data_IF_217154930496
#
_entry.id   IF_217154930496
#
_cell.length_a   1.000
_cell.length_b   1.000
_cell.length_c   1.000
_cell.angle_alpha   90.00
_cell.angle_beta   90.00
_cell.angle_gamma   90.00
#
_symmetry.space_group_name_H-M   'P 1'
#
loop_
_entity.id
_entity.type
_entity.pdbx_description
1 polymer ?
#
# COMPACT_ATOMS: atom_id res chain seq x y z
N UNK A 1 22.71 11.48 25.26
CA UNK A 1 22.19 10.50 24.01
C UNK A 1 21.89 11.08 23.47
N UNK A 2 22.29 11.90 21.95
CA UNK A 2 21.36 12.54 21.27
C UNK A 2 21.40 12.08 19.83
N UNK A 3 19.97 12.28 19.55
CA UNK A 3 19.72 11.38 18.11
C UNK A 3 19.66 12.56 17.17
N UNK A 4 20.40 12.47 15.90
CA UNK A 4 20.10 12.64 14.33
C UNK A 4 19.73 12.35 13.09
N UNK A 5 19.21 13.35 12.46
CA UNK A 5 19.37 12.60 11.01
C UNK A 5 20.11 12.92 10.01
N UNK A 6 20.63 12.76 9.16
CA UNK A 6 21.48 13.48 7.73
C UNK A 6 21.78 12.44 7.00
N UNK A 7 22.06 12.96 5.52
CA UNK A 7 22.03 12.13 4.22
C UNK A 7 23.64 11.72 4.08
N UNK A 8 24.39 12.39 4.22
CA UNK A 8 25.89 12.65 4.56
C UNK A 8 26.88 12.36 6.32
N UNK A 9 27.76 11.97 5.77
CA UNK A 9 28.98 12.24 6.97
C UNK A 9 29.14 13.87 7.40
N UNK A 10 28.52 14.06 8.76
CA UNK A 10 28.27 15.69 9.39
C UNK A 10 29.34 15.36 10.18
N UNK A 11 30.48 16.17 10.43
CA UNK A 11 31.39 16.70 11.42
C UNK A 11 31.00 17.34 12.45
N UNK A 12 30.76 16.66 13.51
CA UNK A 12 29.83 17.48 14.78
C UNK A 12 31.37 17.74 16.06
N UNK A 13 32.42 17.56 15.49
CA UNK A 13 33.51 17.48 16.56
C UNK A 13 33.67 19.37 17.48
N UNK A 14 33.09 20.49 16.67
CA UNK A 14 32.68 21.70 17.37
C UNK A 14 31.83 21.51 18.29
N UNK A 15 30.68 20.95 17.72
CA UNK A 15 29.31 20.88 18.39
C UNK A 15 29.85 19.97 19.84
N UNK A 16 29.91 18.75 19.32
CA UNK A 16 30.41 17.85 20.91
C UNK A 16 31.08 18.71 21.60
N UNK A 17 32.15 19.58 21.06
CA UNK A 17 32.77 20.57 22.84
C UNK A 17 31.72 21.32 23.22
N UNK A 18 31.25 22.02 22.63
CA UNK A 18 30.19 23.09 23.08
C UNK A 18 29.73 22.43 23.68
N UNK A 19 28.82 21.13 23.72
CA UNK A 19 27.48 20.29 24.41
C UNK A 19 28.38 20.28 25.46
N UNK A 20 29.33 19.23 25.61
CA UNK A 20 30.23 18.80 26.68
C UNK A 20 30.65 19.82 27.71
N UNK A 21 30.98 21.12 26.88
CA UNK A 21 31.19 22.53 28.03
C UNK A 21 30.16 22.80 29.06
N UNK A 22 29.15 22.66 28.31
CA UNK A 22 27.70 22.98 29.22
C UNK A 22 26.85 22.19 29.33
N UNK A 23 26.69 20.63 29.36
CA UNK A 23 26.24 19.34 29.96
C UNK A 23 27.22 18.88 31.04
N UNK A 24 28.68 19.30 31.10
CA UNK A 24 29.57 18.65 31.75
C UNK A 24 29.48 17.03 31.99
N UNK A 25 28.94 16.06 31.09
CA UNK A 25 28.64 14.81 30.47
C UNK A 25 29.47 14.44 29.33
N UNK A 26 29.54 12.80 29.27
CA UNK A 26 29.89 12.44 27.85
C UNK A 26 29.02 12.60 27.31
N UNK A 27 28.85 13.10 26.21
CA UNK A 27 27.95 13.65 24.70
C UNK A 27 28.55 12.33 23.89
N UNK A 28 27.02 11.57 23.55
CA UNK A 28 27.12 10.50 22.58
C UNK A 28 25.91 11.05 21.65
N UNK A 29 26.63 11.11 20.16
CA UNK A 29 25.44 11.39 19.24
C UNK A 29 25.17 9.81 17.82
N UNK A 30 24.21 9.73 17.84
CA UNK A 30 23.66 8.75 17.35
C UNK A 30 22.92 9.19 16.54
N UNK A 31 23.53 9.06 14.82
CA UNK A 31 22.78 8.77 13.79
C UNK A 31 21.54 7.94 13.35
N UNK A 32 20.73 8.45 13.02
CA UNK A 32 18.97 7.29 12.81
C UNK A 32 18.54 7.63 11.74
N UNK A 33 17.51 6.58 11.07
CA UNK A 33 17.38 7.10 9.52
C UNK A 33 15.93 7.36 9.78
N UNK A 34 15.21 8.07 8.94
CA UNK A 34 14.50 9.05 8.94
C UNK A 34 12.74 8.34 9.24
N UNK A 35 12.97 7.01 9.02
CA UNK A 35 11.76 6.53 9.50
C UNK A 35 11.84 6.50 10.99
N UNK A 36 13.12 5.86 11.50
CA UNK A 36 13.20 5.85 13.22
C UNK A 36 13.12 7.34 13.82
N UNK A 37 13.83 8.61 13.23
CA UNK A 37 13.15 10.07 13.48
C UNK A 37 11.54 10.29 13.33
N UNK A 38 10.71 10.05 12.51
CA UNK A 38 9.30 9.46 12.59
C UNK A 38 8.51 9.43 12.87
N UNK A 39 9.19 7.44 13.51
CA UNK A 39 9.07 7.07 14.92
C UNK A 39 8.89 7.74 16.28
N UNK A 40 10.73 8.63 16.23
CA UNK A 40 10.49 9.23 17.86
C UNK A 40 9.87 10.68 18.14
N UNK A 41 9.50 11.01 16.78
CA UNK A 41 8.48 12.01 17.06
C UNK A 41 6.77 11.93 17.29
N UNK A 42 6.70 10.60 16.35
CA UNK A 42 5.22 10.25 16.39
C UNK A 42 4.84 11.51 15.76
N UNK A 43 3.49 11.00 15.44
CA UNK A 43 1.99 12.13 14.88
C UNK A 43 1.10 11.18 13.98
N UNK A 44 0.36 11.33 13.23
CA UNK A 44 -0.56 11.10 12.84
C UNK A 44 -0.70 10.81 10.85
N UNK A 45 -0.62 9.22 10.51
CA UNK A 45 -0.53 8.85 9.07
C UNK A 45 -1.45 9.50 8.45
N UNK A 46 -2.06 9.85 7.11
CA UNK A 46 -3.12 9.97 6.49
C UNK A 46 -4.11 9.30 6.62
N UNK A 47 -4.19 8.03 7.55
CA UNK A 47 -5.13 7.50 7.70
C UNK A 47 -6.13 7.85 8.94
N UNK A 48 -5.16 8.83 9.55
CA UNK A 48 -5.58 9.39 10.72
C UNK A 48 -5.44 8.85 12.26
N UNK A 49 -4.70 7.80 11.86
CA UNK A 49 -4.35 7.15 13.27
C UNK A 49 -2.87 7.63 13.43
N UNK A 50 -1.97 6.78 14.41
CA UNK A 50 -0.28 7.12 15.12
C UNK A 50 0.23 6.41 13.96
N UNK A 51 1.37 6.40 13.69
CA UNK A 51 1.92 5.83 12.72
C UNK A 51 2.24 4.47 13.17
N UNK A 52 2.27 3.64 12.09
CA UNK A 52 2.28 2.50 12.15
C UNK A 52 4.02 2.08 12.94
N UNK A 53 4.90 2.85 12.74
CA UNK A 53 6.15 2.65 13.05
C UNK A 53 6.52 2.90 14.66
N UNK A 54 5.20 3.57 15.45
CA UNK A 54 5.05 4.22 16.75
C UNK A 54 4.77 3.93 17.64
N UNK A 55 3.57 2.60 17.06
CA UNK A 55 2.18 1.75 17.78
C UNK A 55 2.82 0.41 17.36
N UNK A 56 2.94 -0.26 16.72
CA UNK A 56 2.81 -1.75 16.97
C UNK A 56 3.80 -2.52 15.89
N UNK A 57 4.18 -1.93 14.52
CA UNK A 57 5.31 -2.23 14.07
C UNK A 57 6.82 -1.47 14.59
N UNK A 58 7.41 -2.73 14.90
CA UNK A 58 9.06 -2.66 15.50
C UNK A 58 9.73 -3.02 14.03
N UNK A 59 9.75 -4.21 13.50
CA UNK A 59 9.99 -5.11 12.78
C UNK A 59 9.16 -4.24 11.08
N UNK A 60 10.27 -4.41 10.20
CA UNK A 60 10.41 -4.06 8.47
C UNK A 60 10.52 -4.46 8.01
N UNK A 61 9.65 -5.05 6.97
CA UNK A 61 10.57 -6.00 5.86
C UNK A 61 10.14 -4.63 4.26
N UNK A 62 11.03 -5.11 3.77
CA UNK A 62 11.37 -4.03 1.78
C UNK A 62 9.80 -3.69 1.78
N UNK A 63 9.49 -2.50 1.57
CA UNK A 63 8.17 -2.78 0.44
C UNK A 63 8.37 -2.25 -0.72
N UNK A 64 7.66 -2.75 -1.52
CA UNK A 64 7.79 -2.24 -3.12
C UNK A 64 6.12 -1.69 -3.65
N UNK A 65 6.44 -0.97 -4.92
CA UNK A 65 5.30 -0.38 -5.82
C UNK A 65 4.73 -1.51 -6.02
N UNK A 66 5.02 -2.51 -6.23
CA UNK A 66 3.93 -3.76 -7.20
C UNK A 66 2.71 -4.08 -5.72
N UNK A 67 3.16 -4.13 -4.39
CA UNK A 67 1.97 -4.04 -3.58
C UNK A 67 1.37 -3.37 -3.51
N UNK A 68 0.98 -1.68 -3.45
CA UNK A 68 0.25 -0.99 -3.69
C UNK A 68 -0.40 -1.17 -4.88
N UNK A 69 0.29 -1.51 -6.03
CA UNK A 69 -0.91 -1.22 -7.15
C UNK A 69 -1.99 -2.79 -7.22
N UNK A 70 -1.53 -4.24 -5.88
CA UNK A 70 -2.09 -4.86 -5.69
C UNK A 70 -3.05 -5.06 -4.73
N UNK A 71 -2.71 -3.91 -4.12
CA UNK A 71 -3.65 -3.44 -3.30
C UNK A 71 -4.75 -2.37 -3.51
N UNK A 72 -4.70 -2.05 -4.85
CA UNK A 72 -5.53 -1.23 -5.55
C UNK A 72 -6.00 0.52 -5.23
N UNK A 73 -4.24 0.86 -4.20
CA UNK A 73 -3.63 1.95 -4.27
C UNK A 73 -3.38 2.70 -5.91
N UNK A 74 -3.68 4.12 -5.60
CA UNK A 74 -3.16 5.28 -6.60
C UNK A 74 -1.19 4.93 -6.79
N UNK A 75 -0.96 4.65 -7.97
CA UNK A 75 0.49 4.95 -7.71
C UNK A 75 1.17 6.49 -7.74
N UNK A 76 0.36 7.50 -7.17
CA UNK A 76 1.02 8.51 -6.74
C UNK A 76 1.71 8.45 -5.85
N UNK A 77 3.31 9.19 -5.31
CA UNK A 77 4.11 9.26 -4.41
C UNK A 77 3.43 9.78 -2.98
N UNK A 78 2.56 10.78 -3.06
CA UNK A 78 1.86 11.45 -2.22
C UNK A 78 0.97 10.45 -1.64
N UNK A 79 0.61 9.44 -2.01
CA UNK A 79 -0.72 8.55 -1.72
C UNK A 79 -0.08 7.17 -1.19
N UNK A 80 0.80 6.94 -1.60
CA UNK A 80 1.95 5.68 -1.10
C UNK A 80 2.78 5.77 -0.63
N UNK A 81 3.29 7.14 0.26
CA UNK A 81 4.50 7.48 1.30
C UNK A 81 4.29 7.73 2.32
N UNK A 82 4.66 7.18 3.16
CA UNK A 82 4.60 7.50 4.75
C UNK A 82 5.44 9.21 4.97
N UNK A 83 4.47 9.97 6.25
CA UNK A 83 5.39 11.33 6.80
C UNK A 83 6.62 10.92 7.10
N UNK A 84 7.09 9.72 6.72
CA UNK A 84 9.19 9.31 7.00
C UNK A 84 9.14 9.53 5.20
N UNK A 85 8.87 10.01 4.20
CA UNK A 85 9.69 9.84 2.74
C UNK A 85 9.22 8.71 2.30
N UNK A 86 9.42 7.37 3.05
CA UNK A 86 9.52 6.31 2.31
C UNK A 86 8.27 5.27 2.39
N UNK A 87 8.03 4.66 1.29
CA UNK A 87 6.93 3.67 1.13
C UNK A 87 6.21 3.37 2.53
N UNK A 88 4.94 3.06 2.98
CA UNK A 88 4.02 2.55 3.77
C UNK A 88 4.12 1.64 4.17
N UNK A 89 4.91 1.80 5.65
CA UNK A 89 5.06 0.22 6.04
C UNK A 89 3.96 -0.89 6.10
N UNK A 90 2.79 0.03 6.53
CA UNK A 90 1.36 -0.83 6.82
C UNK A 90 1.37 -1.47 5.08
N UNK A 91 1.40 -1.16 3.94
CA UNK A 91 1.22 -1.64 2.35
C UNK A 91 1.60 -3.61 3.01
N UNK A 92 3.02 -3.56 3.69
CA UNK A 92 3.75 -4.63 3.91
C UNK A 92 3.03 -5.56 4.55
N UNK A 93 2.33 -4.63 5.65
CA UNK A 93 1.61 -5.45 7.07
C UNK A 93 0.57 -6.23 6.37
N UNK A 94 -0.47 -5.25 5.46
CA UNK A 94 -1.62 -5.83 4.94
C UNK A 94 -1.49 -7.21 3.77
N UNK A 95 -0.44 -7.22 2.90
CA UNK A 95 0.05 -7.82 1.63
C UNK A 95 -0.14 -9.34 2.28
N UNK A 96 -0.09 -9.68 3.18
CA UNK A 96 -0.48 -11.08 3.36
C UNK A 96 -2.07 -11.15 3.40
N UNK A 97 -2.63 -10.71 4.37
CA UNK A 97 -4.26 -10.82 3.93
C UNK A 97 -4.95 -10.39 2.90
N UNK A 98 -4.42 -9.45 2.36
CA UNK A 98 -4.40 -9.30 0.23
C UNK A 98 -4.09 -10.69 -0.19
N UNK A 99 -3.17 -11.10 -0.16
CA UNK A 99 -2.75 -12.36 -1.24
C UNK A 99 -3.65 -13.28 -0.81
N UNK A 100 -4.03 -14.05 0.69
CA UNK A 100 -5.19 -14.70 1.25
C UNK A 100 -6.55 -14.35 0.31
N UNK A 101 -6.80 -13.42 0.09
CA UNK A 101 -7.93 -13.17 -0.10
C UNK A 101 -8.23 -13.21 -1.77
N UNK A 102 -7.00 -12.70 -2.11
CA UNK A 102 -6.99 -12.47 -3.74
C UNK A 102 -7.58 -14.40 -4.15
N UNK A 103 -6.79 -15.02 -3.81
CA UNK A 103 -7.02 -16.83 -3.88
C UNK A 103 -8.29 -16.56 -3.87
N UNK A 104 -9.01 -16.52 -3.04
CA UNK A 104 -10.68 -16.70 -2.67
C UNK A 104 -11.45 -16.05 -3.57
N UNK A 105 -11.57 -14.79 -3.89
CA UNK A 105 -12.25 -13.70 -4.64
C UNK A 105 -11.86 -14.22 -5.99
N UNK A 106 -12.68 -14.69 -6.86
CA UNK A 106 -12.96 -14.76 -8.49
C UNK A 106 -12.73 -13.50 -9.35
N UNK A 107 -11.68 -13.49 -10.46
CA UNK A 107 -11.28 -12.09 -10.88
C UNK A 107 -12.30 -11.40 -11.70
N UNK A 108 -12.24 -10.53 -11.88
CA UNK A 108 -12.91 -9.49 -13.29
C UNK A 108 -12.79 -10.86 -14.31
N UNK A 109 -14.18 -10.32 -15.03
CA UNK A 109 -14.68 -11.26 -16.55
C UNK A 109 -14.42 -12.44 -16.04
N UNK A 110 -14.45 -12.90 -15.29
CA UNK A 110 -14.32 -14.58 -14.47
C UNK A 110 -15.98 -15.31 -15.16
N UNK A 111 -16.62 -15.82 -15.52
CA UNK A 111 -17.82 -16.54 -15.51
C UNK A 111 -18.37 -17.26 -14.12
N UNK A 112 -19.03 -16.65 -13.80
CA UNK A 112 -19.53 -17.53 -12.04
C UNK A 112 -21.29 -17.56 -11.95
N UNK A 113 -21.50 -18.88 -11.42
CA UNK A 113 -22.84 -19.44 -10.73
C UNK A 113 -22.96 -18.37 -9.43
N UNK A 114 -24.31 -17.52 -9.55
CA UNK A 114 -24.67 -16.95 -8.36
C UNK A 114 -26.11 -17.18 -8.00
N UNK A 115 -26.76 -17.33 -6.72
CA UNK A 115 -28.31 -17.73 -6.52
C UNK A 115 -29.44 -17.20 -7.83
N UNK A 116 -28.79 -16.14 -8.07
CA UNK A 116 -29.64 -15.47 -9.26
C UNK A 116 -29.60 -15.95 -10.75
N UNK A 117 -28.80 -16.66 -10.37
CA UNK A 117 -28.44 -17.30 -11.96
C UNK A 117 -26.66 -16.76 -12.46
N UNK A 118 -26.32 -17.42 -14.22
CA UNK A 118 -24.90 -17.20 -14.13
C UNK A 118 -24.87 -15.73 -14.72
N UNK A 119 -23.65 -15.20 -14.65
CA UNK A 119 -23.37 -13.69 -15.03
C UNK A 119 -21.70 -13.92 -15.02
N UNK A 120 -21.12 -12.90 -15.19
CA UNK A 120 -19.68 -12.08 -15.20
C UNK A 120 -19.57 -11.18 -14.22
N UNK A 121 -18.39 -11.77 -13.39
CA UNK A 121 -17.53 -10.51 -12.65
C UNK A 121 -17.34 -9.18 -13.07
N UNK A 122 -18.01 -8.19 -12.94
CA UNK A 122 -17.40 -6.73 -13.20
C UNK A 122 -16.87 -5.94 -12.38
N UNK A 123 -16.75 -5.89 -11.43
CA UNK A 123 -15.98 -5.86 -9.68
C UNK A 123 -15.73 -6.32 -9.01
N UNK A 124 -14.64 -6.01 -8.42
CA UNK A 124 -14.25 -7.10 -7.45
C UNK A 124 -13.90 -6.29 -5.72
N UNK A 125 -14.50 -6.16 -4.99
CA UNK A 125 -14.09 -6.07 -3.54
C UNK A 125 -13.41 -6.67 -2.60
N UNK A 126 -11.80 -6.35 -2.68
CA UNK A 126 -11.62 -7.76 -1.59
C UNK A 126 -11.35 -7.84 -0.39
N UNK A 127 -11.68 -6.65 0.31
CA UNK A 127 -11.90 -6.29 1.65
C UNK A 127 -13.14 -6.77 2.11
N UNK A 128 -14.13 -6.80 1.44
CA UNK A 128 -15.26 -6.62 1.74
C UNK A 128 -15.88 -8.01 1.33
N UNK A 129 -15.04 -9.16 0.62
CA UNK A 129 -15.24 -10.44 0.09
C UNK A 129 -16.63 -10.36 -0.81
N UNK A 130 -16.81 -9.60 -1.56
CA UNK A 130 -17.52 -9.01 -2.36
C UNK A 130 -17.71 -8.50 -3.94
N UNK A 131 -18.33 -9.75 -4.95
CA UNK A 131 -18.04 -9.01 -5.98
C UNK A 131 -19.55 -8.60 -6.54
N UNK A 132 -19.20 -7.82 -7.65
CA UNK A 132 -20.59 -7.43 -8.50
C UNK A 132 -20.40 -8.16 -9.81
N UNK A 133 -21.35 -8.88 -9.99
CA UNK A 133 -21.67 -9.58 -10.81
C UNK A 133 -22.77 -8.95 -11.98
N UNK A 134 -22.92 -8.87 -13.13
CA UNK A 134 -23.77 -8.67 -14.13
C UNK A 134 -24.54 -9.98 -14.79
N UNK A 135 -25.41 -10.22 -14.83
CA UNK A 135 -25.87 -11.40 -15.13
C UNK A 135 -26.51 -11.35 -16.47
N UNK A 136 -26.28 -12.79 -16.91
CA UNK A 136 -26.66 -13.03 -18.13
C UNK A 136 -28.43 -12.69 -18.67
N UNK A 137 -29.14 -13.26 -17.63
CA UNK A 137 -30.51 -12.98 -18.01
C UNK A 137 -31.00 -11.35 -18.16
N UNK A 138 -30.48 -10.23 -17.80
CA UNK A 138 -30.64 -9.27 -18.27
C UNK A 138 -29.40 -8.12 -18.05
N UNK A 139 -28.53 -7.93 -19.51
CA UNK A 139 -27.60 -7.74 -19.92
C UNK A 139 -27.72 -5.59 -19.61
N UNK A 140 -28.50 -5.22 -19.48
CA UNK A 140 -28.69 -4.07 -19.15
C UNK A 140 -29.26 -3.71 -17.71
N UNK A 141 -29.32 -4.15 -17.32
CA UNK A 141 -29.53 -4.13 -15.92
C UNK A 141 -28.12 -3.88 -15.17
N UNK A 142 -28.49 -3.20 -13.94
CA UNK A 142 -27.51 -2.70 -13.10
C UNK A 142 -26.80 -3.93 -11.70
N UNK A 143 -25.19 -4.07 -12.79
CA UNK A 143 -24.54 -5.09 -11.87
C UNK A 143 -25.54 -5.33 -10.12
N UNK A 144 -25.64 -6.86 -10.02
CA UNK A 144 -25.77 -7.18 -8.32
C UNK A 144 -24.74 -7.63 -7.18
N UNK A 145 -24.47 -7.38 -6.58
CA UNK A 145 -23.46 -7.32 -5.41
C UNK A 145 -23.26 -8.89 -4.76
N UNK A 146 -23.00 -10.29 -4.69
CA UNK A 146 -22.91 -11.40 -4.60
C UNK A 146 -21.58 -11.08 -3.25
N UNK A 147 -22.05 -12.01 -2.07
CA UNK A 147 -20.84 -12.08 -1.16
C UNK A 147 -20.00 -13.56 -1.94
N UNK A 148 -18.39 -13.34 -1.72
CA UNK A 148 -17.67 -14.31 -2.37
C UNK A 148 -18.04 -15.81 -2.47
N UNK A 149 -18.59 -16.56 -1.06
CA UNK A 149 -18.64 -17.97 -0.89
C UNK A 149 -20.35 -17.94 -1.31
N UNK A 150 -20.87 -17.02 -1.71
CA UNK A 150 -22.51 -17.59 -2.51
C UNK A 150 -22.08 -17.99 -4.33
N UNK A 151 -20.93 -17.71 -4.79
CA UNK A 151 -20.74 -17.80 -6.09
C UNK A 151 -19.71 -18.68 -6.45
N UNK A 152 -19.93 -19.61 -7.51
CA UNK A 152 -19.02 -20.64 -7.84
C UNK A 152 -18.16 -20.17 -8.64
N UNK A 153 -17.33 -20.56 -9.45
CA UNK A 153 -16.55 -20.28 -10.47
C UNK A 153 -16.72 -21.90 -11.63
N UNK A 154 -17.59 -20.98 -12.97
CA UNK A 154 -17.90 -22.03 -13.90
C UNK A 154 -17.21 -22.18 -14.74
N UNK A 155 -16.40 -21.17 -14.70
CA UNK A 155 -15.21 -21.18 -16.24
C UNK A 155 -14.40 -19.98 -16.50
N UNK A 156 -13.46 -20.04 -17.57
CA UNK A 156 -12.64 -18.71 -18.27
C UNK A 156 -13.20 -18.90 -19.26
N UNK A 157 -14.33 -17.88 -19.61
CA UNK A 157 -14.23 -17.44 -21.13
C UNK A 157 -13.07 -17.51 -21.54
N UNK A 158 -12.89 -18.85 -22.74
CA UNK A 158 -11.82 -18.37 -23.65
C UNK A 158 -11.32 -17.03 -24.24
N UNK A 159 -9.73 -16.34 -24.07
CA UNK A 159 -9.12 -15.59 -24.74
C UNK A 159 -9.58 -14.93 -25.57
N UNK A 160 -9.84 -13.71 -25.98
CA UNK A 160 -9.41 -12.67 -26.32
C UNK A 160 -9.50 -11.37 -25.89
N UNK A 161 -8.62 -10.36 -26.41
CA UNK A 161 -8.57 -8.97 -26.60
C UNK A 161 -9.07 -8.27 -25.37
N UNK A 162 -7.77 -7.88 -24.48
CA UNK A 162 -7.25 -6.12 -24.54
C UNK A 162 -8.89 -5.38 -24.01
N UNK A 163 -9.19 -5.17 -23.07
CA UNK A 163 -9.97 -4.27 -23.29
C UNK A 163 -9.33 -3.05 -22.01
N UNK A 164 -8.49 -2.37 -22.81
CA UNK A 164 -8.20 -1.26 -22.16
C UNK A 164 -9.93 -0.08 -21.90
N UNK A 165 -10.55 -0.80 -20.75
CA UNK A 165 -11.20 0.22 -20.16
C UNK A 165 -10.59 1.37 -19.40
N UNK A 166 -9.79 2.56 -20.21
CA UNK A 166 -9.32 3.53 -19.86
C UNK A 166 -10.39 4.07 -18.71
N UNK A 167 -10.29 4.05 -17.48
CA UNK A 167 -10.43 4.88 -16.43
C UNK A 167 -9.21 5.95 -17.02
N UNK A 168 -9.66 6.80 -17.50
CA UNK A 168 -8.58 8.01 -17.35
C UNK A 168 -8.58 8.31 -16.41
N UNK A 169 -7.55 7.67 -15.07
CA UNK A 169 -7.40 8.73 -13.77
C UNK A 169 -6.14 9.58 -14.57
N UNK A 170 -5.90 11.01 -13.70
CA UNK A 170 -4.88 12.08 -14.66
C UNK A 170 -3.43 11.44 -14.04
N UNK A 171 -2.35 11.42 -14.75
CA UNK A 171 -1.24 11.53 -14.70
C UNK A 171 -0.39 10.35 -13.89
N UNK A 172 -0.31 8.84 -15.09
CA UNK A 172 0.46 7.86 -14.48
C UNK A 172 1.77 8.23 -14.56
N UNK A 173 2.62 8.63 -13.53
CA UNK A 173 4.00 8.55 -13.22
C UNK A 173 4.32 7.18 -13.56
N UNK A 174 5.21 6.93 -14.86
CA UNK A 174 5.96 5.44 -15.03
C UNK A 174 6.49 4.80 -13.66
N UNK A 175 6.43 3.24 -13.99
CA UNK A 175 7.49 2.28 -12.62
C UNK A 175 8.70 3.10 -13.05
N UNK A 176 9.21 3.61 -13.88
CA UNK A 176 10.53 3.65 -13.86
C UNK A 176 11.12 5.22 -12.68
N UNK A 177 10.18 6.21 -13.16
CA UNK A 177 10.09 7.64 -12.61
C UNK A 177 9.91 7.19 -11.29
N UNK A 178 8.64 6.34 -10.88
CA UNK A 178 8.55 6.15 -9.10
C UNK A 178 9.87 5.64 -8.43
N UNK A 179 10.52 4.97 -9.09
CA UNK A 179 11.33 3.50 -8.76
C UNK A 179 12.72 5.23 -8.63
N UNK A 180 12.89 5.51 -9.77
CA UNK A 180 13.93 7.16 -9.28
C UNK A 180 13.47 7.82 -8.31
N UNK A 181 12.06 8.01 -7.80
CA UNK A 181 11.60 8.84 -6.52
C UNK A 181 12.20 8.23 -5.26
N UNK A 182 12.12 6.71 -5.47
CA UNK A 182 12.29 5.83 -3.93
C UNK A 182 13.68 5.43 -4.04
N UNK A 183 14.62 5.48 -4.83
CA UNK A 183 16.01 4.84 -4.90
C UNK A 183 17.37 5.31 -4.05
N UNK A 184 16.74 6.43 -2.95
CA UNK A 184 17.55 7.30 -2.35
C UNK A 184 16.95 7.36 -0.84
#
# INVERSE_FOLDING_TARGET
LFYFTADGRVDFRELVKDLAGVFRTRIELRQIGVRDESKLLGGLGMCGRPFCCSTFLFDFQPVSIKMAKEQGKSLNPAKISGACGRLMCCLKYEQGVYDDLLKHTPRNGTLVETPDGRGIVVEMNIIKQHVKVRLDENPDAAPKSFAVSEVKVIGKRGNSRHDKNEHEEPDEISEAEAKKLFSE
#
